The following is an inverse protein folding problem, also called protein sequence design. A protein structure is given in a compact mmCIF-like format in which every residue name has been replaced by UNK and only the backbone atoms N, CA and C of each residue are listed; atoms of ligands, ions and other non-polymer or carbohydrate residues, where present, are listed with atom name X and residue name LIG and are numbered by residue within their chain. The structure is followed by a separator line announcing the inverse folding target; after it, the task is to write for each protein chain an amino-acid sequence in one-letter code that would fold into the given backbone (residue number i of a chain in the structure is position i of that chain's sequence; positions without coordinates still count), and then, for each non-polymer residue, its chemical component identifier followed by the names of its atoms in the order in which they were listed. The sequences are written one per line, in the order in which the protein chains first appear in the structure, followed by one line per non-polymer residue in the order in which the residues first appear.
data_IF_810328010418
#
_entry.id   IF_810328010418
#
_cell.length_a   1.000
_cell.length_b   1.000
_cell.length_c   1.000
_cell.angle_alpha   90.00
_cell.angle_beta   90.00
_cell.angle_gamma   90.00
#
_symmetry.space_group_name_H-M   'P 1'
#
loop_
_entity.id
_entity.type
_entity.pdbx_description
1 polymer ?
#
# COMPACT_ATOMS: atom_id res chain seq x y z
N UNK A 1 10.56 -9.71 -9.32
CA UNK A 1 10.75 -8.38 -8.84
C UNK A 1 9.73 -7.28 -9.70
N UNK A 2 9.03 -7.10 -9.56
CA UNK A 2 7.91 -6.01 -10.06
C UNK A 2 8.75 -4.96 -10.15
N UNK A 3 8.90 -3.83 -11.47
CA UNK A 3 9.90 -2.38 -11.52
C UNK A 3 9.32 -1.53 -10.07
N UNK A 4 7.97 -1.30 -9.81
CA UNK A 4 7.52 -0.35 -9.06
C UNK A 4 7.51 -1.23 -7.52
N UNK A 5 8.16 -2.08 -7.26
CA UNK A 5 8.61 -2.87 -5.69
C UNK A 5 10.19 -2.23 -5.55
N UNK A 6 10.51 -1.71 -6.17
CA UNK A 6 11.88 -1.42 -6.62
C UNK A 6 11.97 -0.12 -6.46
N UNK A 7 11.42 0.85 -7.01
CA UNK A 7 10.81 2.16 -7.06
C UNK A 7 10.63 2.61 -5.60
N UNK A 8 9.25 1.67 -5.21
CA UNK A 8 8.83 2.16 -3.90
C UNK A 8 9.78 2.08 -2.65
N UNK A 9 10.90 0.96 -2.77
CA UNK A 9 11.81 0.40 -1.92
C UNK A 9 12.60 1.88 -1.93
N UNK A 10 13.26 2.10 -2.56
CA UNK A 10 14.20 3.00 -2.79
C UNK A 10 13.81 4.76 -2.68
N UNK A 11 12.48 4.72 -2.44
CA UNK A 11 11.71 5.92 -2.26
C UNK A 11 11.83 5.89 -0.60
N UNK A 12 11.51 5.08 -0.29
CA UNK A 12 10.75 4.51 1.49
C UNK A 12 12.12 4.84 1.83
N UNK A 13 13.76 4.36 1.26
CA UNK A 13 14.75 4.05 1.78
C UNK A 13 15.23 5.59 2.13
N UNK A 14 15.23 5.95 0.72
CA UNK A 14 15.79 7.64 0.65
C UNK A 14 14.82 8.51 2.03
N UNK A 15 13.45 8.15 2.16
CA UNK A 15 13.44 9.07 3.47
C UNK A 15 13.52 8.36 4.28
N UNK A 16 14.61 7.76 4.71
CA UNK A 16 14.87 7.28 6.29
C UNK A 16 13.95 6.33 6.72
N UNK A 17 12.85 5.40 5.75
CA UNK A 17 12.11 4.55 6.37
C UNK A 17 12.92 3.25 6.93
N UNK A 18 12.18 2.67 8.08
CA UNK A 18 12.96 1.35 8.87
C UNK A 18 12.68 0.01 7.78
N UNK A 19 13.89 -0.74 7.37
CA UNK A 19 13.10 -2.18 6.55
C UNK A 19 12.15 -2.68 6.96
N UNK A 20 11.79 -2.90 8.26
CA UNK A 20 10.25 -3.52 8.55
C UNK A 20 9.30 -2.75 8.11
N UNK A 21 9.06 -1.09 8.07
CA UNK A 21 8.55 -0.30 7.85
C UNK A 21 8.21 -0.54 6.28
N UNK A 22 9.12 -0.64 5.60
CA UNK A 22 9.24 -1.28 4.19
C UNK A 22 8.91 -2.36 3.38
N UNK A 23 9.10 -3.29 4.32
CA UNK A 23 8.20 -4.47 3.81
C UNK A 23 7.16 -4.20 4.28
N UNK A 24 6.32 -3.74 4.93
CA UNK A 24 4.84 -4.03 5.47
C UNK A 24 4.43 -2.86 4.41
N UNK A 25 4.99 -1.77 3.89
CA UNK A 25 4.32 -1.38 2.96
C UNK A 25 4.51 -1.90 1.31
N UNK A 26 5.33 -2.68 1.42
CA UNK A 26 5.68 -3.28 -0.15
C UNK A 26 4.13 -4.46 -0.08
N UNK A 27 4.25 -4.72 1.66
CA UNK A 27 3.15 -6.44 1.35
C UNK A 27 1.64 -5.43 0.97
N UNK A 28 1.30 -4.08 1.55
CA UNK A 28 0.08 -3.38 1.51
C UNK A 28 -0.31 -3.13 -0.29
N UNK A 29 1.02 -2.58 -0.87
CA UNK A 29 0.94 -2.28 -2.41
C UNK A 29 0.36 -3.95 -3.03
N UNK A 30 1.37 -4.68 -2.64
CA UNK A 30 1.20 -5.91 -3.40
C UNK A 30 -0.49 -6.40 -2.57
N UNK A 31 -0.59 -6.59 -1.86
CA UNK A 31 -2.05 -6.50 -1.40
C UNK A 31 -3.46 -5.81 -2.28
N UNK A 32 -2.72 -4.31 -2.47
CA UNK A 32 -4.02 -3.67 -3.26
C UNK A 32 -4.40 -4.17 -4.56
N UNK A 33 -2.49 -4.40 -5.35
CA UNK A 33 -2.49 -4.50 -6.40
C UNK A 33 -3.45 -5.76 -6.98
N UNK A 34 -2.87 -6.81 -5.82
CA UNK A 34 -4.02 -8.04 -6.18
C UNK A 34 -5.31 -8.24 -6.06
N UNK A 35 -5.64 -7.33 -4.78
CA UNK A 35 -7.19 -7.01 -5.06
C UNK A 35 -7.84 -6.48 -6.06
N UNK A 36 -7.46 -5.87 -7.08
CA UNK A 36 -7.88 -4.93 -8.00
C UNK A 36 -7.58 -5.60 -9.20
N UNK A 37 -6.44 -6.77 -8.94
CA UNK A 37 -5.85 -7.65 -10.32
C UNK A 37 -5.35 -6.46 -11.09
N UNK A 38 -4.40 -5.56 -11.21
CA UNK A 38 -4.66 -4.52 -11.85
C UNK A 38 -2.86 -4.07 -11.29
N UNK A 39 -2.16 -3.41 -12.34
CA UNK A 39 -1.10 -2.73 -11.89
C UNK A 39 -1.54 -1.31 -11.12
N UNK A 40 -0.21 -1.34 -9.56
CA UNK A 40 -0.74 -0.17 -9.15
C UNK A 40 -0.16 1.24 -9.95
N UNK A 41 0.58 1.36 -11.12
CA UNK A 41 0.31 2.64 -12.09
C UNK A 41 -0.93 2.67 -12.49
N UNK A 42 -1.68 2.01 -12.42
CA UNK A 42 -3.28 2.03 -12.93
C UNK A 42 -4.42 2.46 -11.87
N UNK A 43 -3.67 2.30 -10.52
CA UNK A 43 -4.84 2.50 -9.57
C UNK A 43 -4.48 3.66 -9.02
N UNK A 44 -5.41 4.49 -9.34
CA UNK A 44 -5.81 6.05 -8.85
C UNK A 44 -6.42 6.22 -7.54
N UNK A 45 -6.76 7.59 -7.12
CA UNK A 45 -7.42 7.51 -5.96
C UNK A 45 -8.43 7.21 -5.65
N UNK A 46 -9.30 6.78 -6.83
CA UNK A 46 -10.78 6.01 -6.48
C UNK A 46 -10.50 4.77 -6.07
N UNK A 47 -9.25 3.77 -6.39
CA UNK A 47 -9.48 2.40 -5.69
C UNK A 47 -9.05 2.54 -4.40
N UNK A 48 -7.94 3.52 -4.46
CA UNK A 48 -7.52 4.16 -2.47
C UNK A 48 -8.96 4.13 -2.09
N UNK A 49 -10.12 4.95 -2.20
CA UNK A 49 -11.33 5.18 -1.56
C UNK A 49 -12.16 3.74 -1.11
N UNK A 50 -11.89 3.22 -2.11
CA UNK A 50 -12.55 1.82 -2.24
C UNK A 50 -11.69 0.48 -1.65
N UNK A 51 -10.66 0.52 -1.49
CA UNK A 51 -9.77 -0.13 -0.31
C UNK A 51 -9.79 0.49 0.72
N UNK A 52 -9.80 1.14 0.98
CA UNK A 52 -10.08 2.19 2.62
C UNK A 52 -11.68 1.47 3.46
N UNK A 53 -12.56 1.63 2.45
CA UNK A 53 -14.06 0.86 2.97
C UNK A 53 -13.75 -0.37 3.37
N UNK A 54 -13.11 -1.37 2.16
CA UNK A 54 -12.84 -2.44 2.33
C UNK A 54 -12.27 -2.95 3.66
N UNK A 55 -10.95 -2.04 3.68
CA UNK A 55 -10.18 -2.10 5.04
C UNK A 55 -10.93 -2.02 5.88
N UNK A 56 -11.66 -1.44 6.15
CA UNK A 56 -13.01 -0.47 7.54
C UNK A 56 -14.06 -2.02 7.71
N UNK A 57 -14.98 -1.77 6.68
CA UNK A 57 -15.86 -3.16 6.25
C UNK A 57 -15.10 -4.99 6.50
N UNK A 58 -14.55 -4.97 5.88
CA UNK A 58 -14.08 -6.49 5.93
C UNK A 58 -13.16 -7.00 6.48
N UNK A 59 -12.22 -5.84 6.40
CA UNK A 59 -10.58 -6.78 7.35
C UNK A 59 -10.95 -5.69 8.91
N UNK A 60 -11.65 -4.99 9.44
CA UNK A 60 -11.90 -4.32 10.53
C UNK A 60 -10.79 -3.66 11.09
N UNK A 61 -10.01 -3.26 10.19
CA UNK A 61 -8.70 -3.01 11.11
C UNK A 61 -9.06 -1.52 11.84
N UNK A 62 -8.06 -2.14 12.61
CA UNK A 62 -7.98 -0.36 13.44
C UNK A 62 -7.93 1.28 12.64
N UNK A 63 -8.38 2.32 13.06
CA UNK A 63 -7.65 3.66 12.06
C UNK A 63 -6.62 3.41 12.39
N UNK A 64 -5.32 3.52 13.04
CA UNK A 64 -4.07 3.34 13.00
C UNK A 64 -3.88 2.20 11.95
N UNK A 65 -4.20 0.96 11.49
CA UNK A 65 -3.23 0.22 11.38
C UNK A 65 -3.88 0.97 9.58
N UNK A 66 -4.99 1.42 9.23
CA UNK A 66 -6.02 2.13 8.18
C UNK A 66 -5.23 3.02 7.77
N UNK A 67 -4.51 3.90 8.32
CA UNK A 67 -3.45 4.73 8.65
C UNK A 67 -1.96 4.40 8.06
N UNK A 68 -1.61 3.57 8.18
CA UNK A 68 -0.38 2.88 8.07
C UNK A 68 -0.53 2.28 6.28
N UNK A 69 -2.38 1.20 6.07
CA UNK A 69 -1.83 0.78 4.59
C UNK A 69 -2.15 2.39 3.75
N UNK A 70 -3.23 3.23 4.00
CA UNK A 70 -3.17 4.60 3.32
C UNK A 70 -1.65 5.30 3.15
N UNK A 71 -1.29 5.45 3.87
CA UNK A 71 0.02 5.93 4.20
C UNK A 71 1.79 4.94 2.83
N UNK A 72 1.36 3.49 2.76
CA UNK A 72 1.76 3.04 1.64
C UNK A 72 0.86 3.27 0.63
N UNK A 73 0.40 3.43 0.33
CA UNK A 73 -0.18 4.03 -0.86
C UNK A 73 -0.57 5.91 -1.62
N UNK A 74 0.71 6.30 -1.01
CA UNK A 74 0.45 7.60 -0.86
C UNK A 74 1.83 8.27 -1.23
#
# INVERSE_FOLDING_TARGET
MTHLRKMMLEELQRRNYSQLTTRSYIRVVEDFARRFNCSPDRLGPRHIREYQVELFQKRKLSPNSVRLYLAALR
#
